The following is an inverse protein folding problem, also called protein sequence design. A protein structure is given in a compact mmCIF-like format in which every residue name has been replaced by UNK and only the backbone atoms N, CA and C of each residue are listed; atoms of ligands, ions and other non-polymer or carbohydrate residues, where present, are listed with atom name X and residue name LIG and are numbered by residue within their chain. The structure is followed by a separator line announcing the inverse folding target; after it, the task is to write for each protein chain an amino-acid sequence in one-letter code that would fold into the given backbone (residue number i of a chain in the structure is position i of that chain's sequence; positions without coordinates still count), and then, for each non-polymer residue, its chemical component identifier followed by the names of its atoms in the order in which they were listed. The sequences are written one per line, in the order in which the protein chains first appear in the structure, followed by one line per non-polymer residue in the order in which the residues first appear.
data_IF_709203287840
#
_entry.id   IF_709203287840
#
_cell.length_a   1.000
_cell.length_b   1.000
_cell.length_c   1.000
_cell.angle_alpha   90.00
_cell.angle_beta   90.00
_cell.angle_gamma   90.00
#
_symmetry.space_group_name_H-M   'P 1'
#
loop_
_entity.id
_entity.type
_entity.pdbx_description
1 polymer ?
#
# COMPACT_ATOMS: atom_id res chain seq x y z
N UNK A 1 30.29 10.64 -56.18
CA UNK A 1 29.07 11.00 -56.45
C UNK A 1 27.97 9.92 -55.46
N UNK A 2 27.17 10.72 -55.45
CA UNK A 2 26.43 10.50 -53.87
C UNK A 2 25.33 9.59 -54.13
N UNK A 3 25.29 8.65 -53.33
CA UNK A 3 23.82 7.94 -53.00
C UNK A 3 24.34 7.11 -51.74
N UNK A 4 23.88 7.60 -50.32
CA UNK A 4 22.19 8.03 -49.83
C UNK A 4 21.44 6.75 -49.51
N UNK A 5 21.18 6.69 -48.30
CA UNK A 5 19.98 5.96 -47.98
C UNK A 5 20.32 4.08 -47.90
N UNK A 6 20.18 3.04 -46.52
CA UNK A 6 19.31 3.55 -45.74
C UNK A 6 19.33 2.96 -44.09
N UNK A 7 19.04 3.51 -43.51
CA UNK A 7 19.21 2.98 -41.70
C UNK A 7 18.18 2.31 -41.84
N UNK A 8 18.62 1.02 -41.18
CA UNK A 8 17.78 0.28 -40.23
C UNK A 8 18.22 -0.30 -38.85
N UNK A 9 17.75 0.48 -38.05
CA UNK A 9 18.13 0.42 -36.37
C UNK A 9 17.28 -0.49 -36.40
N UNK A 10 16.72 -1.97 -36.29
CA UNK A 10 15.84 -2.89 -35.97
C UNK A 10 15.61 -2.67 -33.81
N UNK A 11 14.70 -1.61 -33.62
CA UNK A 11 14.84 -1.40 -32.09
C UNK A 11 13.51 -2.34 -31.86
N UNK A 12 14.41 -3.44 -31.46
CA UNK A 12 13.35 -4.85 -30.46
C UNK A 12 12.95 -4.40 -29.14
N UNK A 13 11.70 -3.74 -29.30
CA UNK A 13 10.61 -3.30 -28.20
C UNK A 13 10.28 -4.58 -27.94
N UNK A 14 11.20 -5.06 -26.21
CA UNK A 14 10.77 -5.63 -25.54
C UNK A 14 9.49 -5.63 -25.07
N UNK A 15 8.46 -6.47 -24.80
CA UNK A 15 7.43 -5.97 -24.15
C UNK A 15 7.29 -5.97 -22.79
N UNK A 16 7.51 -4.40 -21.92
CA UNK A 16 7.32 -3.92 -20.58
C UNK A 16 6.02 -4.49 -20.17
N UNK A 17 5.03 -5.64 -20.09
CA UNK A 17 3.63 -5.89 -19.71
C UNK A 17 4.09 -7.21 -19.09
N UNK A 18 5.55 -8.10 -18.80
CA UNK A 18 5.37 -8.93 -17.83
C UNK A 18 5.42 -8.75 -16.14
N UNK A 19 5.68 -7.48 -15.85
CA UNK A 19 6.13 -7.54 -14.60
C UNK A 19 4.46 -7.50 -13.99
N UNK A 20 3.82 -8.38 -13.39
CA UNK A 20 2.73 -8.73 -12.73
C UNK A 20 2.69 -7.66 -12.05
N UNK A 21 1.48 -7.50 -11.38
CA UNK A 21 1.10 -6.62 -10.10
C UNK A 21 1.91 -7.12 -8.74
N UNK A 22 3.19 -6.21 -7.98
CA UNK A 22 4.16 -6.92 -6.83
C UNK A 22 3.23 -7.20 -5.64
N UNK A 23 3.60 -8.69 -6.03
CA UNK A 23 3.43 -9.26 -4.67
C UNK A 23 2.46 -8.25 -3.14
N UNK A 24 1.49 -8.50 -3.11
CA UNK A 24 0.54 -7.79 -1.99
C UNK A 24 1.40 -7.96 -0.78
N UNK A 25 2.40 -7.32 -0.50
CA UNK A 25 3.39 -7.44 1.14
C UNK A 25 1.83 -7.61 2.00
N UNK A 26 0.90 -8.15 2.59
CA UNK A 26 -0.30 -8.14 3.19
C UNK A 26 -0.56 -9.05 4.09
N UNK A 27 0.24 -10.24 3.64
CA UNK A 27 0.19 -11.15 4.56
C UNK A 27 0.68 -11.12 5.95
N UNK A 28 -0.29 -10.91 6.67
CA UNK A 28 0.36 -10.63 8.41
C UNK A 28 0.12 -11.83 9.06
N UNK A 29 0.76 -12.78 9.98
CA UNK A 29 1.14 -13.91 10.51
C UNK A 29 0.82 -13.37 11.94
N UNK A 30 0.83 -14.25 13.18
CA UNK A 30 0.66 -14.41 14.25
C UNK A 30 2.71 -14.24 14.86
N UNK A 31 2.46 -13.05 15.60
CA UNK A 31 3.66 -12.80 16.14
C UNK A 31 4.36 -11.81 15.40
N UNK A 32 3.99 -11.34 14.03
CA UNK A 32 4.60 -10.20 13.74
C UNK A 32 4.36 -8.97 14.04
N UNK A 33 5.01 -8.23 14.23
CA UNK A 33 4.95 -6.81 14.50
C UNK A 33 3.77 -6.20 13.46
N UNK A 34 2.85 -5.77 14.66
CA UNK A 34 1.52 -4.88 13.54
C UNK A 34 2.22 -3.87 12.83
N UNK A 35 1.70 -3.74 12.09
CA UNK A 35 2.47 -2.66 10.87
C UNK A 35 1.78 -1.15 11.75
N UNK A 36 2.33 0.23 11.93
CA UNK A 36 2.65 1.10 12.52
C UNK A 36 1.13 1.82 11.65
N UNK A 37 0.34 2.58 12.09
CA UNK A 37 -0.52 3.74 11.25
C UNK A 37 -0.72 4.55 12.07
N UNK A 38 -1.22 5.96 11.63
CA UNK A 38 -1.82 7.41 12.05
C UNK A 38 -3.60 7.10 11.77
N UNK A 39 -4.40 7.66 12.64
CA UNK A 39 -5.98 7.29 12.42
C UNK A 39 -6.21 8.69 12.19
N UNK A 40 -6.27 10.09 11.61
CA UNK A 40 -6.82 11.18 11.32
C UNK A 40 -7.86 11.16 12.75
N UNK A 41 -7.81 11.98 13.75
CA UNK A 41 -8.81 12.30 14.81
C UNK A 41 -10.28 12.89 14.20
N UNK A 42 -11.34 12.11 15.11
CA UNK A 42 -12.56 12.51 14.57
C UNK A 42 -13.19 13.10 15.90
N UNK A 43 -14.31 13.38 15.95
CA UNK A 43 -14.71 14.62 16.99
C UNK A 43 -14.84 13.23 18.24
N UNK A 44 -14.99 12.14 18.19
CA UNK A 44 -15.32 11.40 19.18
C UNK A 44 -13.68 11.06 19.72
N UNK A 45 -12.45 11.34 18.95
CA UNK A 45 -11.15 11.89 19.80
C UNK A 45 -10.80 12.49 19.95
N UNK A 46 -11.71 13.57 20.31
CA UNK A 46 -11.86 14.96 20.49
C UNK A 46 -10.32 15.62 19.87
N UNK A 47 -10.83 15.22 18.33
CA UNK A 47 -9.70 16.04 16.92
C UNK A 47 -8.44 15.31 17.40
N UNK A 48 -7.61 14.64 18.38
CA UNK A 48 -6.46 14.10 18.29
C UNK A 48 -5.77 13.03 17.09
N UNK A 49 -5.06 12.89 16.85
CA UNK A 49 -4.82 11.89 15.59
C UNK A 49 -4.05 11.16 16.69
N UNK A 50 -4.72 9.42 16.32
CA UNK A 50 -3.76 8.39 16.66
C UNK A 50 -2.82 7.20 16.63
N UNK A 51 -2.41 7.30 16.91
CA UNK A 51 -1.37 6.00 16.44
C UNK A 51 -1.11 4.88 17.08
N UNK A 52 -0.86 3.90 16.13
CA UNK A 52 -1.08 2.76 17.07
C UNK A 52 -0.23 2.32 17.89
N UNK A 53 1.34 3.09 17.44
CA UNK A 53 2.89 2.62 18.22
C UNK A 53 2.62 3.64 19.84
N UNK A 54 1.85 4.51 20.02
CA UNK A 54 2.05 5.06 21.00
C UNK A 54 1.27 4.34 22.32
N UNK A 55 0.18 2.93 21.84
CA UNK A 55 -0.13 2.12 22.49
C UNK A 55 0.62 0.64 23.10
N UNK A 56 2.09 0.53 22.32
CA UNK A 56 2.86 -0.45 22.18
C UNK A 56 3.55 -0.36 23.48
N UNK A 57 2.92 -1.97 24.56
CA UNK A 57 3.80 -2.40 25.90
C UNK A 57 3.01 -1.25 27.19
N UNK A 58 1.66 -0.51 26.54
CA UNK A 58 1.03 0.10 27.79
C UNK A 58 -0.17 -0.40 27.97
N UNK A 59 -0.81 -1.01 26.73
CA UNK A 59 -2.13 -1.54 26.44
C UNK A 59 -2.00 -2.59 25.59
N UNK A 60 -3.23 -3.51 26.24
CA UNK A 60 -3.44 -4.49 24.39
C UNK A 60 -4.14 -3.76 24.02
N UNK A 61 -4.57 -3.67 22.26
CA UNK A 61 -5.27 -3.16 21.20
C UNK A 61 -5.90 -4.11 20.47
N UNK A 62 -7.10 -3.96 20.44
CA UNK A 62 -8.02 -4.91 19.24
C UNK A 62 -8.28 -3.79 18.44
N UNK A 63 -8.27 -4.30 17.08
CA UNK A 63 -7.93 -3.51 15.61
C UNK A 63 -9.75 -4.06 15.17
N UNK A 64 -10.61 -3.46 14.93
CA UNK A 64 -11.78 -3.40 13.89
C UNK A 64 -12.21 -2.87 13.17
N UNK A 65 -12.31 -3.55 12.01
CA UNK A 65 -12.42 -3.48 10.17
C UNK A 65 -13.93 -3.55 10.17
N UNK A 66 -13.98 -2.63 9.63
CA UNK A 66 -15.69 -2.81 9.35
C UNK A 66 -15.96 -1.86 8.37
N UNK A 67 -17.36 -2.64 7.53
CA UNK A 67 -16.95 -2.17 5.92
C UNK A 67 -17.75 -0.77 5.52
N UNK A 68 -18.44 -0.28 6.09
CA UNK A 68 -19.07 1.18 6.03
C UNK A 68 -19.66 1.58 7.50
N UNK A 69 -20.16 2.60 8.00
CA UNK A 69 -21.11 3.69 9.02
C UNK A 69 -22.27 3.20 8.29
N UNK A 70 -23.32 2.94 9.38
CA UNK A 70 -24.87 3.42 8.86
C UNK A 70 -25.48 1.85 7.94
N UNK A 71 -24.29 1.21 8.01
CA UNK A 71 -25.22 -0.14 6.98
C UNK A 71 -25.07 -1.49 8.16
N UNK A 72 -26.27 -2.50 7.45
CA UNK A 72 -26.36 -3.51 8.25
C UNK A 72 -25.39 -4.74 7.95
N UNK A 73 -24.10 -4.31 8.13
CA UNK A 73 -22.94 -5.03 7.67
C UNK A 73 -22.97 -6.29 9.00
#
# INVERSE_FOLDING_TARGET
MKILGFLTLALTAAPAFAQGPPPSKLTLKEGDMAPDFTITGRMNTGGKDIKLSDFRGKKNVILAFFPAAFTGG
#
